data_IF_257740855011
#
_entry.id   IF_257740855011
#
_cell.length_a   1.000
_cell.length_b   1.000
_cell.length_c   1.000
_cell.angle_alpha   90.00
_cell.angle_beta   90.00
_cell.angle_gamma   90.00
#
_symmetry.space_group_name_H-M   'P 1'
#
loop_
_entity.id
_entity.type
_entity.pdbx_description
1 polymer ?
#
# COMPACT_ATOMS: atom_id res chain seq x y z
N UNK A 1 42.07 -32.10 -8.37
CA UNK A 1 41.04 -33.15 -7.21
C UNK A 1 39.48 -32.48 -7.72
N UNK A 2 39.02 -33.60 -8.19
CA UNK A 2 37.66 -33.08 -8.81
C UNK A 2 36.94 -33.03 -7.62
N UNK A 3 35.74 -31.58 -7.83
CA UNK A 3 34.32 -32.42 -7.32
C UNK A 3 33.42 -31.32 -8.07
N UNK A 4 32.60 -31.87 -9.34
CA UNK A 4 31.55 -31.63 -10.15
C UNK A 4 30.12 -31.75 -9.28
N UNK A 5 29.45 -30.80 -9.25
CA UNK A 5 28.10 -31.35 -8.99
C UNK A 5 27.12 -30.18 -9.91
N UNK A 6 26.63 -31.13 -10.76
CA UNK A 6 25.69 -31.14 -11.77
C UNK A 6 24.46 -31.41 -10.98
N UNK A 7 23.61 -30.35 -11.02
CA UNK A 7 21.69 -30.44 -10.45
C UNK A 7 20.89 -29.92 -11.54
N UNK A 8 20.55 -30.89 -12.17
CA UNK A 8 19.27 -31.38 -13.22
C UNK A 8 18.06 -30.23 -13.01
N UNK A 9 17.92 -29.88 -14.49
CA UNK A 9 16.79 -28.37 -14.03
C UNK A 9 15.24 -29.69 -14.00
N UNK A 10 14.19 -29.04 -12.86
CA UNK A 10 12.75 -28.96 -12.72
C UNK A 10 12.17 -27.84 -12.59
N UNK A 11 11.48 -27.64 -13.87
CA UNK A 11 10.53 -26.82 -13.91
C UNK A 11 9.13 -26.61 -12.99
N UNK A 12 9.22 -25.31 -12.21
CA UNK A 12 8.44 -25.04 -11.51
C UNK A 12 8.10 -23.79 -11.51
N UNK A 13 6.96 -23.20 -11.97
CA UNK A 13 6.58 -22.13 -11.91
C UNK A 13 6.89 -21.39 -11.07
N UNK A 14 7.81 -20.24 -11.07
CA UNK A 14 7.61 -18.79 -10.41
C UNK A 14 7.29 -18.20 -9.15
N UNK A 15 7.76 -18.75 -8.30
CA UNK A 15 7.97 -17.78 -7.12
C UNK A 15 9.71 -16.98 -7.26
N UNK A 16 9.82 -15.61 -7.41
CA UNK A 16 11.26 -14.96 -7.01
C UNK A 16 10.98 -14.41 -6.43
N UNK A 17 11.00 -15.07 -5.15
CA UNK A 17 11.81 -14.16 -3.68
C UNK A 17 13.60 -14.83 -3.42
N UNK A 18 14.53 -13.92 -4.27
CA UNK A 18 15.75 -14.61 -3.98
C UNK A 18 16.21 -13.14 -3.06
N UNK A 19 16.12 -12.87 -1.90
CA UNK A 19 16.79 -11.93 -1.44
C UNK A 19 18.56 -12.53 -0.95
N UNK A 20 19.40 -12.00 -1.88
CA UNK A 20 20.63 -12.63 -1.15
C UNK A 20 21.41 -11.10 -0.27
N UNK A 21 20.66 -11.38 0.79
CA UNK A 21 21.17 -10.63 1.81
C UNK A 21 22.65 -10.35 1.86
N UNK A 22 23.35 -10.05 1.59
CA UNK A 22 24.84 -10.16 1.71
C UNK A 22 25.88 -9.27 2.17
N UNK A 23 26.31 -8.72 3.50
CA UNK A 23 27.36 -8.38 4.00
C UNK A 23 27.55 -7.61 4.91
N UNK A 24 28.05 -8.34 6.03
CA UNK A 24 28.90 -7.58 7.20
C UNK A 24 28.31 -6.90 8.03
N UNK A 25 28.63 -7.66 9.72
CA UNK A 25 28.28 -6.86 10.83
C UNK A 25 26.87 -5.49 11.00
N UNK A 26 26.27 -6.09 11.55
CA UNK A 26 25.41 -5.26 12.56
C UNK A 26 23.70 -5.70 11.77
N UNK A 27 22.95 -5.87 12.40
CA UNK A 27 21.72 -6.58 12.35
C UNK A 27 20.90 -5.62 11.27
N UNK A 28 20.84 -6.24 10.36
CA UNK A 28 20.07 -6.28 9.11
C UNK A 28 19.21 -6.71 9.32
N UNK A 29 18.23 -5.56 9.79
CA UNK A 29 16.44 -5.54 10.03
C UNK A 29 16.62 -5.79 8.78
N UNK A 30 15.37 -6.42 7.83
CA UNK A 30 15.27 -6.58 6.79
C UNK A 30 13.74 -5.53 6.75
N UNK A 31 13.76 -4.44 6.08
CA UNK A 31 12.93 -3.71 6.48
C UNK A 31 11.84 -4.01 5.36
N UNK A 32 10.26 -4.13 5.25
CA UNK A 32 9.68 -4.68 4.77
C UNK A 32 9.49 -3.95 3.26
N UNK A 33 9.75 -3.99 2.35
CA UNK A 33 9.34 -2.92 0.88
C UNK A 33 7.81 -3.44 0.45
N UNK A 34 7.14 -2.17 0.74
CA UNK A 34 5.67 -2.05 -0.12
C UNK A 34 6.00 -1.52 -1.37
N UNK A 35 6.09 -2.15 -2.49
CA UNK A 35 5.23 -1.94 -3.74
C UNK A 35 4.12 -1.60 -4.11
N UNK A 36 3.89 -0.94 -5.08
CA UNK A 36 2.56 -0.72 -5.88
C UNK A 36 1.29 -2.18 -5.42
N UNK A 37 0.59 -1.34 -4.91
CA UNK A 37 -0.19 -2.28 -4.39
C UNK A 37 -0.12 -3.65 -3.61
N UNK A 38 0.82 -2.90 -2.88
CA UNK A 38 0.70 -3.61 -1.64
C UNK A 38 -0.47 -3.77 -0.55
N UNK A 39 -0.52 -5.34 -0.14
CA UNK A 39 -1.55 -5.35 0.80
C UNK A 39 -0.76 -6.63 1.99
N UNK A 40 -0.88 -5.93 2.92
CA UNK A 40 -0.25 -6.54 4.09
C UNK A 40 -0.86 -7.07 5.37
N UNK A 41 -0.62 -7.89 5.97
CA UNK A 41 -1.28 -8.42 7.47
C UNK A 41 0.17 -8.39 8.45
N UNK A 42 0.30 -7.79 9.41
CA UNK A 42 1.03 -7.76 10.39
C UNK A 42 0.85 -7.45 11.74
N UNK A 43 1.58 -7.47 12.68
CA UNK A 43 1.21 -7.74 13.76
C UNK A 43 2.04 -6.95 14.94
N UNK A 44 1.32 -6.16 16.09
CA UNK A 44 2.35 -5.22 16.76
C UNK A 44 2.10 -6.09 18.09
N UNK A 45 3.17 -7.09 18.54
CA UNK A 45 3.77 -8.73 18.67
C UNK A 45 3.85 -8.02 20.74
N UNK A 46 4.42 -6.64 20.95
CA UNK A 46 5.09 -6.17 22.07
C UNK A 46 4.50 -4.66 22.27
N UNK A 47 3.69 -4.24 23.43
CA UNK A 47 3.66 -3.13 23.66
C UNK A 47 4.55 -2.06 23.57
N UNK A 48 4.88 -0.96 22.92
CA UNK A 48 5.47 -0.04 22.23
C UNK A 48 6.82 -0.52 21.09
N UNK A 49 6.07 -1.74 20.28
CA UNK A 49 6.48 -2.07 18.98
C UNK A 49 6.39 -0.78 18.22
N UNK A 50 7.13 -0.82 17.18
CA UNK A 50 6.76 0.03 15.94
C UNK A 50 7.50 -0.50 14.87
N UNK A 51 6.35 -1.10 13.85
CA UNK A 51 6.94 -1.97 12.81
C UNK A 51 7.02 -1.10 11.86
N UNK A 52 8.24 -0.65 11.15
CA UNK A 52 8.75 -0.26 9.95
C UNK A 52 8.85 -0.82 8.62
N UNK A 53 7.91 -0.21 7.66
CA UNK A 53 8.04 -0.53 6.46
C UNK A 53 8.84 0.30 5.28
N UNK A 54 9.18 0.02 4.09
CA UNK A 54 9.42 1.15 3.11
C UNK A 54 9.16 1.39 1.77
N UNK A 55 8.59 2.48 1.18
CA UNK A 55 8.22 2.69 0.10
C UNK A 55 9.35 3.23 -1.12
N UNK A 56 9.12 2.93 -2.11
CA UNK A 56 9.57 3.86 -3.51
C UNK A 56 8.73 5.10 -3.64
N UNK A 57 8.93 6.14 -3.45
CA UNK A 57 8.08 7.45 -4.07
C UNK A 57 8.59 8.15 -4.64
N UNK A 58 8.08 8.67 -6.66
CA UNK A 58 8.15 9.38 -7.20
C UNK A 58 7.57 10.65 -6.98
N UNK A 59 8.55 11.70 -7.15
CA UNK A 59 8.02 12.84 -6.87
C UNK A 59 6.86 13.40 -8.06
N UNK A 60 5.79 14.23 -7.30
CA UNK A 60 4.59 13.96 -7.84
C UNK A 60 3.44 13.23 -8.15
N UNK A 61 4.01 11.79 -8.04
CA UNK A 61 2.93 10.37 -8.22
C UNK A 61 2.40 10.45 -6.58
N UNK A 62 0.86 10.40 -6.71
CA UNK A 62 0.26 10.43 -5.05
C UNK A 62 0.38 8.66 -4.49
N UNK A 63 0.44 8.57 -3.21
CA UNK A 63 0.35 7.81 -2.62
C UNK A 63 -0.86 7.86 -1.62
N UNK A 64 -1.99 6.53 -1.35
CA UNK A 64 -2.69 6.36 -0.66
C UNK A 64 -2.48 4.90 0.81
N UNK A 65 -2.11 5.44 1.41
CA UNK A 65 -1.93 4.58 2.88
C UNK A 65 -2.97 3.95 3.90
N UNK A 66 -3.59 2.69 4.11
CA UNK A 66 -4.20 2.80 4.89
C UNK A 66 -3.66 1.76 6.03
N UNK A 67 -3.94 2.09 7.34
CA UNK A 67 -4.29 0.87 8.80
C UNK A 67 -5.15 0.58 9.40
N UNK A 68 -5.26 -0.69 9.45
CA UNK A 68 -6.67 -0.67 9.82
C UNK A 68 -6.59 -1.73 11.07
N UNK A 69 -7.20 -1.78 12.47
CA UNK A 69 -7.14 -2.53 13.28
C UNK A 69 -8.07 -2.64 14.65
N UNK A 70 -8.67 -3.72 15.26
CA UNK A 70 -9.58 -3.24 16.35
C UNK A 70 -8.95 -3.11 17.55
N UNK A 71 -7.59 -4.22 17.66
CA UNK A 71 -6.99 -4.19 19.06
C UNK A 71 -5.83 -3.05 19.06
N UNK A 72 -5.88 -2.08 18.29
CA UNK A 72 -4.68 -0.78 18.31
C UNK A 72 -5.58 0.21 17.94
N UNK A 73 -5.15 1.02 18.37
CA UNK A 73 -5.04 2.67 17.91
C UNK A 73 -3.98 2.60 16.86
N UNK A 74 -4.50 2.00 16.15
CA UNK A 74 -3.13 2.05 14.72
C UNK A 74 -2.72 3.48 14.17
N UNK A 75 -1.93 4.02 14.70
CA UNK A 75 -1.05 4.98 14.24
C UNK A 75 0.04 5.22 12.99
N UNK A 76 -0.13 6.29 11.56
CA UNK A 76 0.64 6.04 11.06
C UNK A 76 1.64 7.19 11.08
N UNK A 77 3.21 6.93 10.79
CA UNK A 77 3.81 8.18 10.75
C UNK A 77 4.99 7.66 9.50
N UNK A 78 4.60 9.05 8.96
CA UNK A 78 5.60 9.22 7.29
C UNK A 78 6.65 9.62 7.31
N UNK A 79 7.67 9.55 6.65
CA UNK A 79 9.31 10.31 6.95
C UNK A 79 9.73 10.71 5.49
N UNK A 80 10.17 11.55 5.35
CA UNK A 80 11.37 11.49 3.96
C UNK A 80 11.98 10.35 3.94
N UNK A 81 12.64 10.64 2.47
CA UNK A 81 14.07 9.42 2.42
C UNK A 81 15.31 10.43 3.34
N UNK A 82 15.43 11.03 3.93
CA UNK A 82 16.78 11.56 4.95
C UNK A 82 15.85 12.11 6.25
N UNK A 83 14.70 11.07 6.34
CA UNK A 83 14.25 10.83 7.96
C UNK A 83 13.15 11.99 8.47
N UNK A 84 13.17 12.74 7.99
CA UNK A 84 12.30 13.98 8.12
C UNK A 84 11.56 13.54 8.64
N UNK A 85 9.79 13.63 9.54
CA UNK A 85 8.85 13.18 9.77
C UNK A 85 7.80 14.07 8.81
N UNK A 86 7.07 13.61 8.29
CA UNK A 86 6.49 14.47 7.06
C UNK A 86 5.22 14.52 7.51
N UNK A 87 4.52 13.72 7.64
CA UNK A 87 2.88 13.12 8.32
C UNK A 87 2.39 12.05 9.03
N UNK A 88 1.82 12.36 10.00
CA UNK A 88 1.34 11.19 10.82
C UNK A 88 -0.19 11.30 10.46
N UNK A 89 -0.67 10.29 11.08
CA UNK A 89 -2.77 9.91 11.05
C UNK A 89 -2.88 9.01 12.39
N UNK A 90 -3.89 9.33 12.78
CA UNK A 90 -4.39 8.42 14.28
C UNK A 90 -5.55 8.16 13.90
N UNK A 91 -6.49 6.70 14.29
CA UNK A 91 -7.25 5.86 13.66
C UNK A 91 -8.93 6.74 13.90
N UNK A 92 -9.71 6.81 12.69
CA UNK A 92 -10.64 7.12 13.14
C UNK A 92 -11.68 5.95 12.71
N UNK A 93 -12.51 5.61 13.34
CA UNK A 93 -13.25 4.19 13.21
C UNK A 93 -12.40 3.20 12.21
N UNK A 94 -11.38 2.90 13.74
CA UNK A 94 -10.26 1.62 13.53
C UNK A 94 -9.57 2.14 12.31
N UNK A 95 -9.48 3.36 11.46
CA UNK A 95 -8.53 3.32 9.86
C UNK A 95 -8.11 4.81 10.47
N UNK A 96 -6.62 4.19 9.80
CA UNK A 96 -5.84 5.55 9.81
C UNK A 96 -5.67 5.73 8.19
N UNK A 97 -5.51 6.69 7.93
CA UNK A 97 -5.35 6.68 6.55
C UNK A 97 -4.16 8.42 6.39
N UNK A 98 -3.04 7.94 4.92
CA UNK A 98 -2.67 8.90 4.98
C UNK A 98 -2.57 9.42 3.29
N UNK A 99 -2.97 10.29 2.74
CA UNK A 99 -3.06 10.65 1.22
C UNK A 99 -1.62 11.77 1.57
N UNK A 100 -0.78 11.16 0.31
CA UNK A 100 0.66 12.28 0.07
C UNK A 100 1.06 12.22 -1.05
N UNK A 101 1.44 13.42 -1.55
CA UNK A 101 2.32 13.39 -2.42
C UNK A 101 3.92 13.61 -2.64
N UNK A 102 4.73 12.59 -3.12
CA UNK A 102 5.82 13.25 -2.51
C UNK A 102 6.66 14.17 -3.49
N UNK A 103 7.11 15.17 -2.69
CA UNK A 103 8.28 16.41 -3.26
C UNK A 103 9.28 16.10 -4.34
N UNK A 104 9.99 15.04 -3.40
CA UNK A 104 11.11 14.19 -4.00
C UNK A 104 11.20 12.74 -4.36
N UNK A 105 11.86 12.71 -5.41
CA UNK A 105 11.69 10.77 -5.47
C UNK A 105 12.88 9.90 -4.44
N UNK A 106 12.30 8.76 -3.56
CA UNK A 106 13.96 8.21 -2.72
C UNK A 106 12.52 7.36 -1.97
N UNK A 107 13.15 6.67 -1.07
CA UNK A 107 12.82 6.11 -0.23
C UNK A 107 12.10 6.60 1.15
N UNK A 108 10.95 6.02 1.07
CA UNK A 108 10.28 6.99 2.38
C UNK A 108 10.09 5.96 3.19
N UNK A 109 9.88 6.19 4.16
CA UNK A 109 9.87 4.96 5.61
C UNK A 109 8.22 5.49 6.25
N UNK A 110 7.50 4.74 6.75
CA UNK A 110 6.13 4.20 7.25
C UNK A 110 6.22 3.71 8.29
N UNK A 111 6.40 4.33 9.41
CA UNK A 111 6.48 3.69 10.53
C UNK A 111 4.21 3.05 11.34
N UNK A 112 4.50 2.17 11.81
CA UNK A 112 2.85 2.01 11.86
C UNK A 112 3.25 1.36 13.75
N UNK A 113 2.76 1.92 14.10
CA UNK A 113 2.46 1.50 16.24
C UNK A 113 0.94 1.91 16.57
N UNK A 114 1.04 1.49 17.89
CA UNK A 114 -0.11 1.66 18.53
C UNK A 114 0.02 2.99 19.35
N UNK A 115 -0.95 4.53 18.66
CA UNK A 115 -0.82 5.42 19.31
C UNK A 115 -0.80 5.65 20.94
N UNK A 116 -0.94 4.65 21.82
CA UNK A 116 -0.93 4.66 22.93
C UNK A 116 0.56 4.07 23.66
N UNK A 117 1.18 3.21 22.72
CA UNK A 117 1.79 2.30 23.12
C UNK A 117 2.05 1.49 23.81
N UNK A 118 0.31 1.01 24.11
CA UNK A 118 0.58 0.05 25.19
C UNK A 118 -1.07 -0.94 24.81
N UNK A 119 -1.12 -1.27 23.55
CA UNK A 119 -1.63 -2.39 22.85
C UNK A 119 -0.99 -2.71 21.70
N UNK A 120 -1.50 -4.92 21.91
CA UNK A 120 -0.56 -5.20 21.10
C UNK A 120 -2.07 -5.91 19.99
N UNK A 121 -1.67 -6.38 18.81
CA UNK A 121 -2.43 -7.30 17.75
C UNK A 121 -2.17 -6.62 16.84
N UNK A 122 -3.28 -7.39 15.90
CA UNK A 122 -3.20 -7.57 14.50
C UNK A 122 -3.61 -6.35 13.47
N UNK A 123 -2.79 -6.06 12.50
CA UNK A 123 -3.49 -5.08 11.44
C UNK A 123 -2.85 -5.10 10.20
N UNK A 124 -3.86 -4.83 9.35
CA UNK A 124 -4.04 -4.37 7.65
C UNK A 124 -3.33 -3.53 7.49
N UNK A 125 -2.73 -3.38 6.68
CA UNK A 125 -1.97 -2.02 5.85
C UNK A 125 -1.89 -2.21 4.43
N UNK A 126 -2.31 -1.13 3.55
CA UNK A 126 -1.96 -1.14 2.13
C UNK A 126 -1.43 -0.01 1.81
N UNK A 127 -0.60 -0.21 0.70
CA UNK A 127 -0.27 1.13 0.13
C UNK A 127 -0.49 1.36 -1.38
N UNK A 128 -1.61 2.30 -2.09
CA UNK A 128 -1.53 2.59 -2.73
C UNK A 128 -1.28 3.78 -4.01
N UNK A 129 -0.63 3.43 -5.02
CA UNK A 129 -0.04 4.40 -6.15
C UNK A 129 -0.90 5.33 -6.97
N UNK A 130 -1.70 6.10 -7.05
CA UNK A 130 -2.66 7.05 -7.77
C UNK A 130 -1.84 7.32 -8.98
N UNK A 131 -1.52 5.97 -9.76
CA UNK A 131 -0.88 6.16 -11.11
C UNK A 131 -1.96 4.91 -12.13
N UNK A 132 -1.65 5.40 -13.16
CA UNK A 132 -1.70 4.41 -14.40
C UNK A 132 -1.04 3.11 -14.31
N UNK A 133 0.21 3.15 -14.16
CA UNK A 133 1.58 2.14 -14.02
C UNK A 133 0.49 1.31 -12.60
N UNK A 134 -0.52 1.36 -11.93
CA UNK A 134 -0.13 0.58 -10.92
C UNK A 134 -1.92 0.46 -10.76
N UNK A 135 -2.30 0.02 -12.09
CA UNK A 135 -3.88 -0.15 -11.99
C UNK A 135 -4.40 -1.60 -12.11
N UNK A 136 -4.94 -2.29 -11.81
CA UNK A 136 -5.89 -3.62 -12.13
C UNK A 136 -6.14 -3.73 -13.54
N UNK A 137 -6.86 -2.83 -13.99
CA UNK A 137 -7.74 -2.59 -15.31
C UNK A 137 -8.01 -1.13 -15.96
N UNK A 138 -7.57 -1.38 -16.84
CA UNK A 138 -8.66 -0.02 -17.73
C UNK A 138 -10.09 0.21 -17.73
N UNK A 139 -10.95 0.61 -17.12
CA UNK A 139 -12.52 0.56 -17.83
C UNK A 139 -12.54 1.47 -19.07
N UNK A 140 -13.33 0.57 -19.79
CA UNK A 140 -13.88 1.21 -21.06
C UNK A 140 -15.54 1.60 -20.51
N UNK A 141 -16.15 2.28 -21.73
CA UNK A 141 -17.48 1.88 -21.63
C UNK A 141 -18.28 0.79 -21.60
N UNK A 142 -19.38 0.63 -21.07
CA UNK A 142 -19.98 -0.48 -21.04
C UNK A 142 -19.30 -1.87 -19.97
N UNK A 143 -17.74 -1.88 -19.60
CA UNK A 143 -16.75 -2.71 -18.92
C UNK A 143 -17.82 -2.45 -17.71
N UNK A 144 -18.10 -3.95 -17.18
CA UNK A 144 -18.34 -4.87 -16.09
C UNK A 144 -17.13 -5.18 -15.67
N UNK A 145 -16.94 -4.62 -13.85
CA UNK A 145 -15.65 -5.55 -13.14
C UNK A 145 -16.14 -6.10 -11.76
N UNK A 146 -15.58 -7.34 -11.96
CA UNK A 146 -16.29 -7.41 -10.44
C UNK A 146 -14.80 -7.98 -9.32
N UNK A 147 -14.35 -7.64 -8.39
CA UNK A 147 -13.64 -8.11 -7.69
C UNK A 147 -13.92 -7.86 -6.44
N UNK A 148 -12.86 -8.56 -5.18
CA UNK A 148 -13.05 -8.84 -3.70
C UNK A 148 -12.05 -8.07 -3.08
N UNK A 149 -12.21 -7.46 -2.02
CA UNK A 149 -11.29 -7.09 -1.05
C UNK A 149 -10.82 -8.10 -0.29
N UNK A 150 -9.46 -8.54 -0.17
CA UNK A 150 -9.09 -9.51 0.60
C UNK A 150 -8.70 -9.30 1.83
N UNK A 151 -8.18 -7.80 2.06
CA UNK A 151 -8.22 -7.17 3.54
C UNK A 151 -8.90 -5.88 3.77
N UNK A 152 -8.88 -5.41 4.80
CA UNK A 152 -10.00 -4.12 5.45
C UNK A 152 -9.67 -2.86 4.86
N UNK A 153 -8.15 -2.76 4.63
CA UNK A 153 -7.37 -1.73 4.03
C UNK A 153 -7.73 -1.57 2.59
N UNK A 154 -7.54 -2.67 2.07
CA UNK A 154 -6.90 -2.88 0.60
C UNK A 154 -7.72 -1.83 -0.65
N UNK A 155 -7.37 -1.52 -1.70
CA UNK A 155 -7.74 -0.77 -2.56
C UNK A 155 -7.06 -0.72 -3.66
N UNK A 156 -8.54 -1.05 -4.24
CA UNK A 156 -8.47 -1.42 -5.90
C UNK A 156 -8.27 0.01 -6.69
N UNK A 157 -7.49 0.53 -7.59
CA UNK A 157 -7.28 1.45 -8.58
C UNK A 157 -7.70 1.08 -9.93
N UNK A 158 -8.03 1.83 -10.43
CA UNK A 158 -8.59 1.48 -11.79
C UNK A 158 -8.53 2.87 -12.84
N UNK A 159 -7.84 2.87 -14.05
CA UNK A 159 -7.13 3.84 -14.91
C UNK A 159 -9.21 3.96 -15.87
N UNK A 160 -9.44 5.56 -16.11
CA UNK A 160 -10.13 5.66 -17.28
C UNK A 160 -9.84 6.18 -17.98
N UNK A 161 -10.32 6.18 -19.50
CA UNK A 161 -9.83 6.85 -20.52
C UNK A 161 -11.04 7.78 -21.25
N UNK A 162 -11.49 9.06 -20.11
CA UNK A 162 -12.91 9.92 -20.95
C UNK A 162 -12.47 10.83 -21.75
N UNK A 163 -13.46 11.06 -22.50
CA UNK A 163 -13.20 12.06 -23.36
C UNK A 163 -13.79 13.56 -23.01
N UNK A 164 -13.33 14.58 -23.49
CA UNK A 164 -13.31 15.79 -23.29
C UNK A 164 -14.38 16.34 -23.63
N UNK A 165 -15.58 16.58 -22.42
CA UNK A 165 -17.11 17.09 -23.09
C UNK A 165 -17.83 16.03 -22.57
N UNK A 166 -17.30 14.70 -22.54
CA UNK A 166 -17.99 13.58 -22.81
C UNK A 166 -18.42 13.52 -20.94
N UNK A 167 -20.19 13.24 -20.92
CA UNK A 167 -20.33 13.02 -19.59
C UNK A 167 -20.20 11.33 -19.40
N UNK A 168 -19.72 11.21 -18.21
CA UNK A 168 -19.23 9.51 -17.43
C UNK A 168 -20.07 9.50 -16.35
N UNK A 169 -20.51 8.34 -15.86
CA UNK A 169 -21.20 7.96 -14.52
C UNK A 169 -20.76 6.38 -14.09
N UNK A 170 -19.76 6.61 -13.35
CA UNK A 170 -19.52 5.81 -12.50
C UNK A 170 -19.65 4.76 -11.17
N UNK A 171 -20.40 4.07 -11.12
CA UNK A 171 -21.16 3.70 -10.15
C UNK A 171 -20.35 2.13 -9.80
N UNK A 172 -20.26 1.86 -8.36
CA UNK A 172 -19.82 0.62 -7.62
C UNK A 172 -20.78 0.02 -6.54
N UNK A 173 -21.00 -0.90 -6.53
CA UNK A 173 -22.24 -1.54 -5.68
C UNK A 173 -21.45 -2.99 -5.33
N UNK A 174 -21.95 -2.80 -3.91
CA UNK A 174 -21.65 -4.20 -3.01
C UNK A 174 -22.38 -4.12 -2.06
N UNK A 175 -22.59 -5.84 -1.66
CA UNK A 175 -23.58 -6.15 -0.48
C UNK A 175 -22.77 -6.66 0.27
N UNK A 176 -22.35 -5.68 1.80
CA UNK A 176 -21.14 -5.94 2.38
C UNK A 176 -19.55 -6.64 1.78
N UNK A 177 -18.56 -5.81 1.72
CA UNK A 177 -18.65 -4.13 2.67
C UNK A 177 -19.36 -2.86 1.97
N UNK A 178 -19.71 -1.58 2.51
CA UNK A 178 -19.77 -0.25 2.21
C UNK A 178 -18.70 0.06 1.28
N UNK A 179 -19.11 0.09 0.04
CA UNK A 179 -17.85 0.69 -0.99
C UNK A 179 -18.04 2.04 -1.50
N UNK A 180 -16.95 3.18 -1.63
CA UNK A 180 -17.11 4.36 -2.14
C UNK A 180 -15.75 4.34 -3.46
N UNK A 181 -16.01 5.00 -4.12
CA UNK A 181 -15.38 5.79 -5.17
C UNK A 181 -14.65 6.67 -4.88
N UNK A 182 -13.12 7.01 -5.72
CA UNK A 182 -12.35 8.29 -5.13
C UNK A 182 -11.88 7.89 -6.48
N UNK A 183 -12.54 9.51 -7.49
CA UNK A 183 -11.61 10.24 -8.46
C UNK A 183 -10.85 10.87 -8.22
N UNK A 184 -9.35 10.68 -9.09
CA UNK A 184 -8.47 11.18 -9.08
C UNK A 184 -8.41 11.92 -10.91
N UNK A 185 -7.75 13.03 -11.29
CA UNK A 185 -6.98 13.23 -12.29
C UNK A 185 -5.87 12.62 -12.75
N UNK A 186 -5.69 12.73 -14.16
CA UNK A 186 -4.38 12.36 -14.54
C UNK A 186 -2.96 12.57 -13.82
N UNK A 187 -3.09 13.87 -13.27
CA UNK A 187 -1.49 14.30 -12.40
C UNK A 187 -1.64 14.08 -11.19
N UNK A 188 -2.94 13.04 -10.81
CA UNK A 188 -3.00 12.39 -9.67
C UNK A 188 -3.75 13.13 -8.43
N UNK A 189 -4.39 14.67 -9.02
CA UNK A 189 -4.98 15.16 -8.33
C UNK A 189 -6.45 14.53 -7.71
N UNK A 190 -6.39 14.80 -6.68
CA UNK A 190 -8.01 14.32 -5.90
C UNK A 190 -9.22 15.34 -6.41
N UNK A 191 -10.62 14.43 -7.02
CA UNK A 191 -11.41 15.32 -7.52
C UNK A 191 -12.81 15.38 -6.86
N UNK A 192 -12.94 13.60 -6.53
CA UNK A 192 -14.23 13.59 -5.77
C UNK A 192 -14.25 12.23 -5.01
N UNK A 193 -15.02 11.99 -3.74
CA UNK A 193 -15.39 10.42 -3.35
C UNK A 193 -16.94 10.44 -3.06
N UNK A 194 -17.54 9.12 -3.87
CA UNK A 194 -18.82 8.81 -3.32
C UNK A 194 -19.33 8.73 -1.75
N UNK A 195 -20.25 8.81 -1.05
CA UNK A 195 -20.60 8.22 -0.08
C UNK A 195 -20.67 6.85 -0.29
N UNK A 196 -20.34 5.67 0.86
CA UNK A 196 -21.05 4.47 0.96
C UNK A 196 -22.23 4.62 0.88
#
# INVERSE_FOLDING_TARGET
MFFSYLFSSHAARGRKFMLLCAMLFGFCFAQSQLECNSDVQAAISVAGEVDQFTFMGEAGVPVVIRAYSFPLDVKLELKSPEGTVLQGAVPVNNLSRIDFVPTESGQYVLLVMDEGGNNTGDYSLSLQFVQATCTEASLGCDANFDSQFGIRTELDAYTLKLEAGVPAILRAYSFPPDVALELYSPAGVFIQRTTP
#
